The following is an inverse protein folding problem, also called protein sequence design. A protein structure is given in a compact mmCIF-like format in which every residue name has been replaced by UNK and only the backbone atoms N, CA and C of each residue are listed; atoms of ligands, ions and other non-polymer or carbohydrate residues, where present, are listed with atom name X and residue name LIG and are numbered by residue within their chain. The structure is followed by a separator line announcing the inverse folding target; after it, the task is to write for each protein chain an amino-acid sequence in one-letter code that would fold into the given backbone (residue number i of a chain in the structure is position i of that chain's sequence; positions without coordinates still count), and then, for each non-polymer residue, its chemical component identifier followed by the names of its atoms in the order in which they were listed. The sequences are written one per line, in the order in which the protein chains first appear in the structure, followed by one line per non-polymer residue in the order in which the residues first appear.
data_IF_773034802210
#
_entry.id   IF_773034802210
#
_cell.length_a   1.000
_cell.length_b   1.000
_cell.length_c   1.000
_cell.angle_alpha   90.00
_cell.angle_beta   90.00
_cell.angle_gamma   90.00
#
_symmetry.space_group_name_H-M   'P 1'
#
loop_
_entity.id
_entity.type
_entity.pdbx_description
1 polymer ?
#
# COMPACT_ATOMS: atom_id res chain seq x y z
N UNK A 1 45.22 -7.13 26.64
CA UNK A 1 43.88 -7.63 25.96
C UNK A 1 42.28 -6.90 25.85
N UNK A 2 42.66 -6.67 24.00
CA UNK A 2 41.14 -6.01 23.96
C UNK A 2 40.03 -7.12 23.93
N UNK A 3 38.83 -6.93 24.29
CA UNK A 3 38.06 -7.80 24.79
C UNK A 3 36.91 -7.69 23.00
N UNK A 4 37.25 -8.65 22.44
CA UNK A 4 36.87 -9.24 21.22
C UNK A 4 35.05 -8.91 21.53
N UNK A 5 34.16 -8.15 21.78
CA UNK A 5 32.59 -8.69 21.72
C UNK A 5 32.05 -8.97 20.49
N UNK A 6 32.28 -10.02 20.33
CA UNK A 6 31.13 -10.55 19.02
C UNK A 6 29.75 -10.32 19.33
N UNK A 7 29.44 -8.78 18.44
CA UNK A 7 27.81 -7.90 17.97
C UNK A 7 27.23 -9.86 17.71
N UNK A 8 26.75 -11.27 18.42
CA UNK A 8 25.81 -11.89 17.98
C UNK A 8 24.53 -10.94 17.57
N UNK A 9 24.30 -10.47 16.24
CA UNK A 9 23.45 -10.56 15.34
C UNK A 9 22.35 -11.07 16.05
N UNK A 10 21.23 -10.05 16.16
CA UNK A 10 19.81 -10.59 16.85
C UNK A 10 19.43 -11.65 15.57
N UNK A 11 18.94 -12.60 15.79
CA UNK A 11 18.11 -13.53 15.07
C UNK A 11 16.84 -12.85 14.65
N UNK A 12 16.60 -12.61 13.73
CA UNK A 12 15.52 -12.53 12.70
C UNK A 12 14.36 -13.02 12.73
N UNK A 13 13.14 -12.92 13.44
CA UNK A 13 11.94 -14.18 13.60
C UNK A 13 11.28 -13.42 12.42
N UNK A 14 11.39 -14.09 11.12
CA UNK A 14 10.09 -14.34 10.13
C UNK A 14 8.36 -14.42 10.09
N UNK A 15 7.80 -13.96 10.14
CA UNK A 15 6.30 -13.82 10.26
C UNK A 15 5.29 -13.80 9.32
N UNK A 16 4.63 -14.57 8.37
CA UNK A 16 3.87 -14.71 7.51
C UNK A 16 2.60 -14.23 8.44
N UNK A 17 1.64 -13.00 7.62
CA UNK A 17 0.51 -12.73 8.22
C UNK A 17 -0.31 -12.05 7.04
N UNK A 18 -1.53 -12.80 7.50
CA UNK A 18 -2.58 -12.70 6.43
C UNK A 18 -3.71 -11.22 6.73
N UNK A 19 -3.41 -10.16 5.79
CA UNK A 19 -4.90 -9.20 5.66
C UNK A 19 -5.62 -10.07 5.08
N UNK A 20 -6.80 -10.58 6.06
CA UNK A 20 -7.62 -11.21 5.39
C UNK A 20 -9.10 -10.27 5.40
N UNK A 21 -9.21 -9.68 4.01
CA UNK A 21 -10.46 -8.80 3.75
C UNK A 21 -11.46 -9.22 3.08
N UNK A 22 -12.64 -8.89 3.36
CA UNK A 22 -14.18 -9.28 2.65
C UNK A 22 -14.78 -8.41 2.46
N UNK A 23 -15.33 -7.67 1.01
CA UNK A 23 -16.16 -6.65 0.86
C UNK A 23 -17.24 -7.22 0.20
N UNK A 24 -18.52 -6.88 0.89
CA UNK A 24 -19.79 -6.96 0.77
C UNK A 24 -20.14 -6.45 -0.68
N UNK A 25 -21.62 -7.04 -0.58
CA UNK A 25 -22.60 -6.25 -2.07
C UNK A 25 -22.99 -4.71 -2.32
N UNK A 26 -22.43 -4.05 -1.30
CA UNK A 26 -22.21 -2.63 -1.24
C UNK A 26 -21.02 -1.78 -1.12
N UNK A 27 -19.87 -3.00 -1.96
CA UNK A 27 -18.92 -2.13 -1.79
C UNK A 27 -17.87 -2.18 -0.30
N UNK A 28 -18.58 -2.57 0.71
CA UNK A 28 -17.80 -2.37 2.04
C UNK A 28 -16.89 -2.93 2.30
N UNK A 29 -15.72 -2.97 2.45
CA UNK A 29 -14.50 -4.11 3.35
C UNK A 29 -14.47 -4.21 4.72
N UNK A 30 -14.23 -5.55 4.61
CA UNK A 30 -13.77 -5.55 6.42
C UNK A 30 -12.80 -6.39 6.35
N UNK A 31 -12.08 -6.41 7.77
CA UNK A 31 -10.85 -7.41 7.85
C UNK A 31 -11.10 -7.92 8.89
N UNK A 32 -10.97 -9.35 9.09
CA UNK A 32 -10.93 -10.33 9.89
C UNK A 32 -9.42 -9.94 10.73
N UNK A 33 -9.95 -10.16 12.67
CA UNK A 33 -8.83 -9.75 13.36
C UNK A 33 -9.18 -10.71 14.17
N UNK A 34 -8.08 -11.25 14.87
CA UNK A 34 -7.67 -12.07 16.31
C UNK A 34 -7.67 -11.39 17.45
N UNK A 35 -7.95 -12.08 18.60
CA UNK A 35 -7.84 -11.01 19.59
C UNK A 35 -6.57 -11.99 20.52
N UNK A 36 -5.89 -11.44 20.98
CA UNK A 36 -4.32 -12.29 21.79
C UNK A 36 -4.79 -11.95 22.86
N UNK A 37 -4.83 -13.22 23.67
CA UNK A 37 -5.05 -13.11 25.07
C UNK A 37 -4.09 -12.63 25.77
N UNK A 38 -4.25 -11.97 27.11
CA UNK A 38 -3.43 -11.26 28.06
C UNK A 38 -2.25 -12.01 28.44
N UNK A 39 -1.89 -13.04 28.12
CA UNK A 39 -1.02 -13.93 28.93
C UNK A 39 0.19 -14.00 27.20
N UNK A 40 -0.02 -13.54 26.33
CA UNK A 40 0.87 -13.71 25.09
C UNK A 40 1.96 -12.34 25.14
N UNK A 41 2.61 -12.80 24.16
CA UNK A 41 3.74 -11.78 23.64
C UNK A 41 2.63 -10.57 23.25
N UNK A 42 2.32 -9.26 23.51
CA UNK A 42 1.40 -8.07 22.97
C UNK A 42 0.31 -8.46 23.34
N UNK A 43 -0.25 -9.23 24.37
CA UNK A 43 -1.56 -9.49 24.62
C UNK A 43 -2.17 -8.37 24.93
N UNK A 44 -3.72 -9.11 24.94
CA UNK A 44 -4.95 -7.82 24.86
C UNK A 44 -4.96 -6.68 24.27
N UNK A 45 -4.76 -7.18 23.16
CA UNK A 45 -5.20 -6.33 21.19
C UNK A 45 -5.41 -7.13 20.16
N UNK A 46 -5.96 -6.57 19.42
CA UNK A 46 -6.07 -7.79 18.21
C UNK A 46 -5.23 -7.44 17.50
N UNK A 47 -4.91 -8.55 16.58
CA UNK A 47 -3.78 -8.78 15.37
C UNK A 47 -4.59 -9.57 13.92
N UNK A 48 -3.79 -8.90 12.90
CA UNK A 48 -4.03 -10.04 11.89
C UNK A 48 -3.49 -11.60 11.73
N UNK A 49 -4.44 -12.29 11.56
CA UNK A 49 -3.85 -13.73 11.35
C UNK A 49 -1.97 -14.13 10.58
N UNK A 50 -1.57 -14.99 11.27
CA UNK A 50 -0.50 -15.50 11.26
C UNK A 50 0.79 -16.01 12.01
N UNK A 51 1.65 -16.69 11.33
CA UNK A 51 2.20 -16.66 12.07
C UNK A 51 3.72 -17.20 11.95
N UNK A 52 5.13 -17.96 12.30
CA UNK A 52 6.37 -17.52 12.21
C UNK A 52 6.13 -19.11 10.75
N UNK A 53 7.56 -18.25 10.20
CA UNK A 53 7.88 -19.23 8.54
C UNK A 53 9.10 -20.18 9.19
N UNK A 54 8.48 -21.71 8.99
CA UNK A 54 9.43 -22.62 9.13
C UNK A 54 10.72 -22.50 8.34
N UNK A 55 11.68 -23.41 8.66
CA UNK A 55 13.11 -23.70 8.00
C UNK A 55 12.69 -23.93 6.97
N UNK A 56 11.95 -24.37 6.07
CA UNK A 56 11.65 -25.09 4.74
C UNK A 56 10.46 -24.25 3.44
N UNK A 57 9.84 -23.17 4.50
CA UNK A 57 8.77 -22.71 3.92
C UNK A 57 8.77 -21.39 2.88
N UNK A 58 7.91 -21.25 1.83
CA UNK A 58 7.97 -19.95 1.57
C UNK A 58 7.30 -19.11 2.77
N UNK A 59 6.96 -17.77 2.37
CA UNK A 59 6.38 -17.07 3.21
C UNK A 59 4.87 -16.83 3.01
N UNK A 60 4.52 -17.52 1.62
CA UNK A 60 3.70 -18.15 0.92
C UNK A 60 2.71 -19.32 1.92
N UNK A 61 3.53 -20.11 2.02
CA UNK A 61 3.11 -21.57 2.33
C UNK A 61 3.07 -21.45 3.73
N UNK A 62 4.00 -20.67 4.65
CA UNK A 62 3.46 -20.40 6.15
C UNK A 62 1.84 -19.87 6.15
N UNK A 63 2.07 -18.80 5.49
CA UNK A 63 0.70 -18.01 5.23
C UNK A 63 -0.47 -18.90 4.98
N UNK A 64 -0.40 -19.87 4.13
CA UNK A 64 -1.73 -20.90 3.79
C UNK A 64 -1.90 -21.93 5.14
N UNK A 65 -1.03 -22.28 5.85
CA UNK A 65 -0.98 -23.16 6.74
C UNK A 65 -1.24 -22.55 8.28
N UNK A 66 -0.96 -21.17 8.48
CA UNK A 66 -1.22 -20.79 9.60
C UNK A 66 -3.02 -19.84 9.80
N UNK A 67 -3.31 -19.92 8.68
CA UNK A 67 -4.68 -19.43 8.21
C UNK A 67 -5.74 -20.74 8.52
N UNK A 68 -5.47 -22.15 7.59
CA UNK A 68 -5.40 -22.97 8.16
C UNK A 68 -5.54 -23.35 9.69
N UNK A 69 -4.68 -23.51 10.25
CA UNK A 69 -4.07 -23.69 11.64
C UNK A 69 -4.66 -22.60 12.35
N UNK A 70 -5.31 -21.39 12.11
CA UNK A 70 -5.39 -20.64 13.59
C UNK A 70 -7.07 -20.41 13.26
N UNK A 71 -7.58 -20.63 12.20
CA UNK A 71 -9.26 -20.34 11.81
C UNK A 71 -10.08 -21.15 10.92
N UNK A 72 -8.86 -22.58 10.99
CA UNK A 72 -9.74 -23.56 10.00
C UNK A 72 -10.20 -23.15 8.24
N UNK A 73 -9.62 -22.00 7.76
CA UNK A 73 -10.07 -21.41 6.30
C UNK A 73 -8.92 -22.16 5.49
N UNK A 74 -9.47 -22.69 4.47
CA UNK A 74 -7.96 -23.20 3.51
C UNK A 74 -8.24 -21.60 2.55
N UNK A 75 -7.16 -21.18 2.20
CA UNK A 75 -6.97 -20.13 0.89
C UNK A 75 -6.13 -20.47 0.23
N UNK A 76 -6.20 -21.97 -0.29
CA UNK A 76 -4.93 -22.31 -1.68
C UNK A 76 -5.86 -21.62 -2.51
N UNK A 77 -6.54 -21.20 -2.74
CA UNK A 77 -7.31 -20.84 -4.19
C UNK A 77 -8.31 -19.54 -3.92
N UNK A 78 -7.46 -18.74 -2.94
CA UNK A 78 -7.75 -17.51 -2.82
C UNK A 78 -6.74 -16.48 -3.70
N UNK A 79 -7.06 -15.27 -4.12
CA UNK A 79 -6.26 -14.29 -4.57
C UNK A 79 -5.19 -13.60 -3.12
N UNK A 80 -4.04 -14.01 -3.51
CA UNK A 80 -3.29 -13.95 -2.74
C UNK A 80 -2.48 -12.74 -3.28
N UNK A 81 -2.18 -11.37 -2.80
CA UNK A 81 -1.35 -10.09 -3.03
C UNK A 81 -0.83 -9.59 -1.67
N UNK A 82 0.71 -9.84 -2.12
CA UNK A 82 2.16 -9.39 -1.35
C UNK A 82 2.57 -7.59 -1.05
N UNK A 83 1.50 -7.21 -0.12
CA UNK A 83 1.61 -6.12 0.16
C UNK A 83 3.09 -5.44 0.50
N UNK A 84 3.62 -6.42 1.28
CA UNK A 84 5.36 -5.73 1.42
C UNK A 84 5.76 -6.69 2.86
N UNK A 85 7.11 -6.26 2.92
CA UNK A 85 7.80 -6.97 4.69
C UNK A 85 7.70 -5.71 5.07
N UNK A 86 7.57 -5.82 6.87
CA UNK A 86 7.80 -4.79 7.66
C UNK A 86 8.83 -5.90 8.63
N UNK A 87 9.88 -4.94 8.90
CA UNK A 87 10.91 -4.60 9.84
C UNK A 87 10.67 -3.88 10.95
N UNK A 88 11.06 -4.94 12.13
CA UNK A 88 10.03 -4.17 13.48
C UNK A 88 11.07 -4.54 14.67
N UNK A 89 12.21 -3.87 15.30
CA UNK A 89 12.91 -4.04 16.12
C UNK A 89 12.31 -3.60 17.59
N UNK A 90 11.60 -5.05 18.64
CA UNK A 90 11.22 -5.11 19.43
C UNK A 90 12.67 -5.50 20.31
N UNK A 91 12.36 -4.77 21.95
CA UNK A 91 13.67 -4.90 22.69
C UNK A 91 14.43 -6.29 22.86
N UNK A 92 13.53 -7.11 22.30
CA UNK A 92 14.14 -8.56 22.62
C UNK A 92 14.12 -9.26 21.59
N UNK A 93 13.54 -9.09 20.53
CA UNK A 93 13.76 -9.26 19.04
C UNK A 93 13.85 -8.70 17.68
N UNK A 94 14.22 -8.83 16.80
CA UNK A 94 14.20 -7.95 15.74
C UNK A 94 13.37 -9.40 15.07
N UNK A 95 12.03 -8.83 14.34
CA UNK A 95 11.32 -9.72 13.24
C UNK A 95 11.12 -8.90 12.11
N UNK A 96 10.45 -9.37 10.44
CA UNK A 96 10.60 -9.22 9.80
C UNK A 96 8.43 -9.76 9.47
N UNK A 97 7.71 -9.06 9.16
CA UNK A 97 6.41 -9.28 8.66
C UNK A 97 6.33 -9.52 7.24
N UNK A 98 5.94 -10.61 6.91
CA UNK A 98 5.60 -10.92 5.37
C UNK A 98 4.12 -10.71 5.37
N UNK A 99 3.94 -9.22 4.62
CA UNK A 99 2.18 -8.71 4.83
C UNK A 99 1.69 -9.67 3.10
N UNK A 100 0.48 -10.07 3.18
CA UNK A 100 -0.12 -10.27 2.21
C UNK A 100 -1.56 -10.42 2.35
N UNK A 101 -2.34 -9.74 1.51
CA UNK A 101 -3.41 -9.73 1.48
C UNK A 101 -4.46 -10.97 0.54
N UNK A 102 -5.45 -11.26 0.88
CA UNK A 102 -6.10 -12.35 1.40
C UNK A 102 -8.14 -12.07 1.41
N UNK A 103 -8.53 -11.76 -0.24
CA UNK A 103 -9.80 -11.61 -0.20
C UNK A 103 -10.47 -12.63 -0.09
N UNK A 104 -11.56 -12.97 0.59
CA UNK A 104 -12.54 -14.08 1.12
C UNK A 104 -13.49 -13.87 -0.04
N UNK A 105 -14.78 -15.10 -0.32
CA UNK A 105 -15.63 -15.50 -1.27
C UNK A 105 -16.65 -15.35 -0.10
N UNK A 106 -17.65 -15.34 -0.16
CA UNK A 106 -18.69 -15.30 0.62
C UNK A 106 -19.55 -16.82 1.33
N UNK A 107 -18.85 -17.69 1.26
CA UNK A 107 -18.73 -18.78 1.87
C UNK A 107 -17.87 -18.66 2.50
N UNK A 108 -16.47 -18.43 2.28
CA UNK A 108 -15.51 -18.42 3.26
C UNK A 108 -15.78 -17.13 4.68
N UNK A 109 -16.86 -16.02 4.06
CA UNK A 109 -16.78 -15.19 5.03
C UNK A 109 -18.02 -15.88 5.88
N UNK A 110 -19.28 -16.41 5.48
CA UNK A 110 -20.20 -17.23 6.43
C UNK A 110 -19.64 -17.67 7.06
N UNK A 111 -18.99 -18.83 6.98
CA UNK A 111 -18.21 -19.90 7.71
C UNK A 111 -17.28 -18.82 9.07
N UNK A 112 -16.66 -18.12 8.88
CA UNK A 112 -16.00 -17.38 9.54
C UNK A 112 -17.15 -16.12 10.36
N UNK A 113 -18.11 -15.88 10.46
CA UNK A 113 -18.93 -14.77 11.19
C UNK A 113 -19.41 -14.33 12.07
N UNK A 114 -19.36 -15.91 12.41
CA UNK A 114 -19.57 -15.86 14.29
C UNK A 114 -18.74 -17.12 14.68
N UNK A 115 -17.24 -16.73 15.11
CA UNK A 115 -16.60 -18.19 15.19
C UNK A 115 -15.50 -17.66 16.37
N UNK A 116 -15.13 -18.58 16.79
CA UNK A 116 -13.60 -18.59 17.51
C UNK A 116 -12.97 -19.27 16.66
N UNK A 117 -11.44 -18.95 16.43
CA UNK A 117 -10.10 -19.23 16.02
C UNK A 117 -9.87 -21.00 16.56
N UNK A 118 -9.15 -21.62 16.19
CA UNK A 118 -9.18 -23.42 15.91
C UNK A 118 -8.31 -23.01 17.68
N UNK A 119 -7.75 -22.15 17.27
CA UNK A 119 -6.99 -21.70 18.84
C UNK A 119 -7.23 -21.55 20.09
N UNK A 120 -8.98 -20.99 19.98
CA UNK A 120 -9.70 -20.55 21.13
C UNK A 120 -9.78 -19.05 20.94
N UNK A 121 -9.15 -18.16 20.14
CA UNK A 121 -8.70 -16.64 20.54
C UNK A 121 -10.55 -16.26 19.59
N UNK A 122 -10.69 -15.33 20.06
CA UNK A 122 -11.63 -14.72 19.31
C UNK A 122 -11.56 -13.76 18.49
N UNK A 123 -12.24 -14.03 17.17
CA UNK A 123 -12.37 -13.04 15.91
C UNK A 123 -13.62 -12.18 15.71
N UNK A 124 -13.63 -11.51 15.21
CA UNK A 124 -13.64 -10.21 14.84
C UNK A 124 -13.57 -9.69 13.30
N UNK A 125 -14.42 -9.46 12.97
CA UNK A 125 -14.72 -8.36 11.41
C UNK A 125 -14.53 -6.52 11.51
N UNK A 126 -13.52 -6.01 11.64
CA UNK A 126 -13.63 -4.82 12.11
C UNK A 126 -13.94 -3.99 9.79
N UNK A 127 -15.09 -3.32 10.43
CA UNK A 127 -15.05 -2.54 9.03
C UNK A 127 -13.45 -1.54 8.64
N UNK A 128 -13.29 -1.39 8.06
CA UNK A 128 -12.16 -0.40 7.00
C UNK A 128 -12.08 1.03 8.03
N UNK A 129 -13.32 1.68 7.88
CA UNK A 129 -13.60 3.23 9.01
C UNK A 129 -13.00 2.73 10.07
N UNK A 130 -13.26 1.79 10.93
CA UNK A 130 -13.15 1.58 11.98
C UNK A 130 -11.81 1.17 12.70
N UNK A 131 -11.49 0.60 11.68
CA UNK A 131 -9.55 0.13 11.50
C UNK A 131 -9.02 1.51 11.20
N UNK A 132 -9.21 2.29 10.35
CA UNK A 132 -8.30 3.67 9.98
C UNK A 132 -8.35 4.40 11.24
N UNK A 133 -9.63 4.74 11.69
CA UNK A 133 -9.78 5.26 13.21
C UNK A 133 -9.69 4.85 14.41
N UNK A 134 -8.61 3.88 14.19
CA UNK A 134 -8.02 3.21 15.26
C UNK A 134 -9.11 2.71 16.44
N UNK A 135 -9.81 2.07 16.24
CA UNK A 135 -11.21 1.50 17.05
C UNK A 135 -10.44 0.21 18.04
N UNK A 136 -9.41 -0.60 17.19
CA UNK A 136 -8.63 -1.67 17.73
C UNK A 136 -7.40 -1.49 17.61
N UNK A 137 -7.22 -1.40 18.86
CA UNK A 137 -6.06 -1.59 19.53
C UNK A 137 -5.18 -2.89 18.59
N UNK A 138 -4.09 -2.34 17.89
CA UNK A 138 -2.96 -3.46 17.15
C UNK A 138 -1.85 -3.21 17.64
N UNK A 139 -0.84 -4.34 17.64
CA UNK A 139 1.11 -4.29 17.81
C UNK A 139 1.02 -3.22 16.91
N UNK A 140 2.09 -2.54 17.65
CA UNK A 140 3.09 -1.55 16.79
C UNK A 140 3.42 -1.78 15.59
N UNK A 141 4.23 -2.78 15.69
CA UNK A 141 3.97 -3.60 14.26
C UNK A 141 3.30 -3.25 13.23
N UNK A 142 1.75 -3.55 13.44
CA UNK A 142 0.72 -3.61 12.69
C UNK A 142 0.39 -2.30 12.35
N UNK A 143 0.87 -1.01 12.58
CA UNK A 143 -0.01 -0.07 12.53
C UNK A 143 0.88 0.54 10.57
N UNK A 144 2.06 -0.30 10.57
CA UNK A 144 2.03 0.23 8.73
C UNK A 144 1.21 -0.44 8.13
N UNK A 145 0.76 -1.52 8.85
CA UNK A 145 -0.38 -2.61 7.87
C UNK A 145 -1.84 -1.49 7.72
N UNK A 146 -2.52 -0.87 8.63
CA UNK A 146 -2.95 0.15 8.82
C UNK A 146 -2.51 1.22 7.78
N UNK A 147 -1.79 1.96 7.42
CA UNK A 147 -1.45 2.50 6.69
C UNK A 147 -1.66 2.29 5.17
N UNK A 148 -1.03 1.15 4.54
CA UNK A 148 -1.32 0.40 3.75
C UNK A 148 -2.72 0.32 2.98
N UNK A 149 -3.39 -0.31 3.78
CA UNK A 149 -4.82 -0.49 3.62
C UNK A 149 -5.71 1.00 3.73
N UNK A 150 -4.82 2.33 4.16
CA UNK A 150 -5.96 3.72 3.75
C UNK A 150 -5.56 3.61 2.24
N UNK A 151 -4.72 3.29 1.49
CA UNK A 151 -4.69 3.48 0.03
C UNK A 151 -5.41 2.46 -0.54
N UNK A 152 -5.79 3.33 -1.63
CA UNK A 152 -7.06 2.62 -2.73
C UNK A 152 -6.24 1.73 -3.50
N UNK A 153 -6.89 0.93 -4.05
CA UNK A 153 -6.61 0.27 -5.12
C UNK A 153 -6.56 0.95 -6.73
N UNK A 154 -6.82 1.64 -6.69
CA UNK A 154 -6.80 2.75 -8.10
C UNK A 154 -6.23 4.63 -7.38
N UNK A 155 -5.32 4.94 -8.18
CA UNK A 155 -4.78 6.22 -8.40
C UNK A 155 -4.61 6.78 -9.46
N UNK A 156 -5.53 8.16 -9.25
CA UNK A 156 -5.99 9.06 -10.22
C UNK A 156 -4.81 9.91 -10.59
N UNK A 157 -4.02 9.80 -11.58
CA UNK A 157 -3.25 10.89 -11.80
C UNK A 157 -3.31 12.51 -12.12
N UNK A 158 -3.52 13.55 -11.99
CA UNK A 158 -4.12 14.58 -12.54
C UNK A 158 -3.50 14.75 -13.90
N UNK A 159 -3.98 15.62 -15.01
CA UNK A 159 -3.41 16.13 -16.72
C UNK A 159 -2.89 17.31 -16.09
N UNK A 160 -2.02 17.27 -17.16
CA UNK A 160 -1.55 18.89 -17.22
C UNK A 160 -2.38 20.02 -17.11
N UNK A 161 -2.23 21.33 -16.47
CA UNK A 161 -3.23 22.31 -16.55
C UNK A 161 -2.94 22.86 -17.53
N UNK A 162 -2.15 22.88 -18.63
CA UNK A 162 -2.16 23.43 -20.01
C UNK A 162 -3.17 22.66 -20.99
N UNK A 163 -3.82 21.59 -20.47
CA UNK A 163 -4.53 20.93 -21.11
C UNK A 163 -6.16 21.29 -20.58
N UNK A 164 -6.46 22.73 -19.59
CA UNK A 164 -7.54 23.14 -19.60
C UNK A 164 -7.37 24.34 -19.77
N UNK A 165 -9.01 25.22 -20.12
CA UNK A 165 -8.58 26.34 -20.14
C UNK A 165 -8.42 27.23 -19.16
N UNK A 166 -8.38 26.92 -17.87
CA UNK A 166 -7.62 27.86 -16.64
C UNK A 166 -8.08 26.87 -15.46
N UNK A 167 -6.94 27.39 -14.63
CA UNK A 167 -6.91 26.89 -12.99
C UNK A 167 -8.40 26.27 -12.37
N UNK A 168 -9.53 27.35 -12.42
CA UNK A 168 -10.41 26.97 -12.30
C UNK A 168 -10.96 25.46 -12.72
N UNK A 169 -11.12 25.52 -14.43
CA UNK A 169 -11.52 24.29 -14.59
C UNK A 169 -11.11 22.94 -14.75
N UNK A 170 -9.88 23.31 -14.37
CA UNK A 170 -8.90 21.99 -13.62
C UNK A 170 -9.45 21.64 -12.09
N UNK A 171 -9.55 22.70 -11.56
CA UNK A 171 -10.45 22.25 -10.14
C UNK A 171 -11.37 21.74 -10.00
N UNK A 172 -12.20 22.11 -10.95
CA UNK A 172 -13.74 22.16 -11.41
C UNK A 172 -13.53 20.65 -11.72
N UNK A 173 -13.18 20.04 -12.30
CA UNK A 173 -13.09 18.96 -13.65
C UNK A 173 -12.94 18.16 -11.86
N UNK A 174 -11.60 18.19 -11.28
CA UNK A 174 -11.38 17.45 -10.13
C UNK A 174 -12.25 16.96 -9.12
N UNK A 175 -12.47 18.21 -8.30
CA UNK A 175 -13.65 18.50 -7.90
C UNK A 175 -15.38 17.62 -7.70
N UNK A 176 -15.50 17.54 -9.47
CA UNK A 176 -16.55 17.03 -9.90
C UNK A 176 -16.44 15.33 -10.20
N UNK A 177 -15.21 15.35 -10.61
CA UNK A 177 -15.10 13.40 -11.28
C UNK A 177 -14.82 13.18 -10.28
N UNK A 178 -13.17 13.38 -9.59
CA UNK A 178 -13.31 12.15 -8.15
C UNK A 178 -13.74 11.41 -7.69
N UNK A 179 -13.88 9.98 -7.45
CA UNK A 179 -14.74 9.64 -6.47
C UNK A 179 -14.64 10.05 -5.25
N UNK A 180 -15.29 9.28 -4.02
CA UNK A 180 -15.18 9.94 -2.66
C UNK A 180 -14.41 8.99 -2.77
N UNK A 181 -13.51 9.60 -1.64
CA UNK A 181 -12.35 8.84 -1.15
C UNK A 181 -11.02 8.30 -2.16
N UNK A 182 -10.91 8.66 -3.43
CA UNK A 182 -10.07 8.24 -4.12
C UNK A 182 -8.34 8.94 -3.64
N UNK A 183 -7.48 8.07 -4.01
CA UNK A 183 -5.84 7.98 -4.04
C UNK A 183 -5.83 9.15 -5.66
N UNK A 184 -5.30 10.49 -5.13
CA UNK A 184 -5.18 11.12 -6.45
C UNK A 184 -3.82 11.86 -5.89
N UNK A 185 -2.67 11.18 -7.45
CA UNK A 185 -1.55 12.13 -7.69
C UNK A 185 -1.73 13.18 -8.34
N UNK A 186 -1.86 14.85 -7.64
CA UNK A 186 -1.73 15.84 -8.09
C UNK A 186 -0.53 16.39 -9.06
N UNK A 187 -0.12 16.67 -10.09
CA UNK A 187 0.55 16.37 -11.09
C UNK A 187 0.34 17.44 -12.05
N UNK A 188 0.03 18.75 -11.87
CA UNK A 188 -0.45 19.51 -12.53
C UNK A 188 0.83 20.30 -13.95
N UNK A 189 1.61 19.80 -13.44
CA UNK A 189 2.84 19.98 -14.81
C UNK A 189 2.93 21.31 -14.63
N UNK A 190 3.07 22.40 -13.58
CA UNK A 190 3.29 23.82 -13.54
C UNK A 190 4.30 24.14 -13.24
N UNK A 191 4.64 25.47 -13.07
CA UNK A 191 5.70 25.79 -11.28
C UNK A 191 5.53 25.44 -10.36
N UNK A 192 6.28 25.51 -9.47
CA UNK A 192 5.55 24.75 -8.04
C UNK A 192 4.90 25.65 -7.36
N UNK A 193 4.92 27.29 -7.51
CA UNK A 193 3.63 28.34 -6.49
C UNK A 193 2.52 27.94 -7.01
N UNK A 194 2.52 27.58 -8.27
CA UNK A 194 1.24 27.53 -9.16
C UNK A 194 0.44 26.01 -8.81
N UNK A 195 1.41 24.93 -8.43
CA UNK A 195 1.40 23.44 -8.43
C UNK A 195 0.88 23.73 -6.48
N UNK A 196 1.91 24.21 -5.61
CA UNK A 196 0.96 24.47 -4.38
C UNK A 196 -0.56 25.35 -4.04
N UNK A 197 -0.69 26.58 -5.03
CA UNK A 197 -2.03 27.12 -4.76
C UNK A 197 -3.19 25.35 -5.11
N UNK A 198 -2.81 24.93 -6.48
CA UNK A 198 -3.56 23.96 -6.88
C UNK A 198 -3.99 22.70 -5.96
N UNK A 199 -3.07 22.45 -5.03
CA UNK A 199 -3.02 21.46 -4.16
C UNK A 199 -3.60 21.97 -3.05
N UNK A 200 -3.32 23.40 -2.48
CA UNK A 200 -4.20 23.89 -1.58
C UNK A 200 -5.72 23.74 -1.44
N UNK A 201 -5.85 24.32 -2.89
CA UNK A 201 -7.29 24.69 -2.95
C UNK A 201 -8.06 23.39 -3.66
N UNK A 202 -8.17 21.86 -4.31
CA UNK A 202 -8.68 21.38 -4.32
C UNK A 202 -8.63 20.27 -2.89
N UNK A 203 -7.82 19.74 -1.90
CA UNK A 203 -7.52 19.80 -0.42
C UNK A 203 -9.02 20.37 0.26
N UNK A 204 -8.72 21.56 0.14
CA UNK A 204 -9.71 22.71 0.67
C UNK A 204 -11.82 21.84 0.19
N UNK A 205 -11.45 21.92 -1.19
CA UNK A 205 -12.95 20.97 -1.49
C UNK A 205 -12.91 19.34 -1.29
N UNK A 206 -11.92 19.08 -1.21
CA UNK A 206 -12.08 17.85 -1.54
C UNK A 206 -11.01 16.77 0.14
N UNK A 207 -11.41 17.12 1.12
CA UNK A 207 -10.93 16.52 2.59
C UNK A 207 -10.91 15.29 2.61
N UNK A 208 -11.82 14.65 1.71
CA UNK A 208 -12.23 12.68 1.65
C UNK A 208 -11.03 12.48 0.73
N UNK A 209 -10.25 12.64 -0.23
CA UNK A 209 -8.96 12.20 -1.09
C UNK A 209 -8.23 12.01 -0.25
N UNK A 210 -7.17 11.01 -0.82
CA UNK A 210 -6.27 10.57 -0.48
C UNK A 210 -4.85 11.06 -1.26
N UNK A 211 -4.28 12.88 -0.95
CA UNK A 211 -3.62 12.94 -2.01
C UNK A 211 -1.96 12.75 -1.70
N UNK A 212 -1.40 12.42 -3.11
CA UNK A 212 -0.22 11.97 -3.78
C UNK A 212 0.23 13.85 -4.25
N UNK A 213 1.93 13.81 -3.66
CA UNK A 213 2.18 15.55 -4.47
C UNK A 213 3.58 15.28 -4.54
N UNK A 214 4.16 16.43 -5.44
CA UNK A 214 5.63 16.23 -5.84
C UNK A 214 6.44 16.86 -5.56
N UNK A 215 7.66 15.79 -4.70
CA UNK A 215 8.95 16.70 -3.97
C UNK A 215 8.99 17.71 -3.94
N UNK A 216 9.35 18.47 -5.36
CA UNK A 216 9.55 19.28 -5.61
C UNK A 216 8.73 20.30 -5.40
N UNK A 217 7.26 20.42 -5.25
CA UNK A 217 6.33 21.21 -4.39
C UNK A 217 6.44 21.07 -2.87
N UNK A 218 6.46 20.37 -2.29
CA UNK A 218 6.83 20.14 -0.86
C UNK A 218 8.62 20.66 -0.57
N UNK A 219 8.98 20.28 -1.15
CA UNK A 219 10.75 20.97 -0.78
C UNK A 219 10.91 22.94 -0.51
N UNK A 220 9.58 23.33 -1.39
CA UNK A 220 9.01 24.33 -1.60
C UNK A 220 7.84 25.38 -0.43
N UNK A 221 7.05 24.35 -0.28
CA UNK A 221 6.35 24.52 0.14
C UNK A 221 5.99 22.76 1.40
N UNK A 222 6.63 22.83 2.37
CA UNK A 222 6.65 21.77 3.44
C UNK A 222 5.82 21.44 4.26
N UNK A 223 4.56 22.86 4.57
CA UNK A 223 3.59 22.39 5.00
C UNK A 223 2.36 21.28 4.42
N UNK A 224 1.95 21.04 3.00
CA UNK A 224 1.93 20.30 2.26
C UNK A 224 2.32 19.05 2.68
N UNK A 225 3.40 18.53 3.05
CA UNK A 225 3.61 17.13 3.23
C UNK A 225 2.25 16.77 4.69
N UNK A 226 1.97 17.38 5.61
CA UNK A 226 1.52 17.33 6.54
C UNK A 226 0.07 16.07 6.02
N UNK A 227 -0.33 16.90 5.24
CA UNK A 227 -1.75 16.08 4.89
C UNK A 227 -2.02 15.67 3.41
N UNK A 228 -0.42 15.48 2.82
CA UNK A 228 -0.36 14.74 1.23
C UNK A 228 1.03 13.82 1.61
N UNK A 229 0.90 12.71 0.88
CA UNK A 229 2.15 12.14 0.50
C UNK A 229 2.89 12.11 -0.49
N UNK A 230 4.16 12.29 0.54
CA UNK A 230 5.45 12.98 -1.17
C UNK A 230 5.56 11.79 -2.22
N UNK A 231 5.92 12.26 -2.96
CA UNK A 231 6.45 11.39 -4.22
C UNK A 231 7.87 11.70 -5.08
N UNK A 232 8.14 10.73 -4.44
CA UNK A 232 9.87 11.05 -5.50
C UNK A 232 9.55 10.49 -6.96
N UNK A 233 10.09 10.93 -8.00
CA UNK A 233 10.00 10.32 -8.76
C UNK A 233 11.56 9.67 -9.01
N UNK A 234 11.67 8.63 -10.18
CA UNK A 234 12.71 7.91 -10.13
C UNK A 234 14.12 8.91 -10.08
N UNK A 235 14.47 9.52 -10.61
CA UNK A 235 15.44 10.43 -10.31
C UNK A 235 15.92 11.36 -9.07
N UNK A 236 15.25 11.24 -8.47
CA UNK A 236 14.84 11.55 -6.84
C UNK A 236 14.96 10.64 -5.71
N UNK A 237 14.50 9.90 -6.59
CA UNK A 237 14.75 7.95 -5.23
C UNK A 237 16.17 7.51 -5.43
N UNK A 238 16.77 7.74 -6.68
CA UNK A 238 18.16 7.01 -6.48
C UNK A 238 18.73 7.99 -6.55
N UNK A 239 18.81 9.70 -6.35
CA UNK A 239 20.00 10.69 -6.81
C UNK A 239 19.98 11.21 -5.57
N UNK A 240 18.83 11.45 -4.33
CA UNK A 240 18.74 11.78 -3.08
C UNK A 240 19.42 11.13 -2.39
N UNK A 241 19.99 11.50 -1.39
CA UNK A 241 20.60 11.10 0.06
C UNK A 241 19.21 10.66 1.03
N UNK A 242 18.34 9.49 0.18
CA UNK A 242 16.79 9.23 1.12
C UNK A 242 17.19 9.32 2.60
N UNK A 243 18.16 8.98 3.20
CA UNK A 243 18.64 8.48 4.58
C UNK A 243 18.19 10.12 5.24
N UNK A 244 18.45 11.54 4.56
CA UNK A 244 18.38 12.78 5.23
C UNK A 244 16.81 13.18 5.53
N UNK A 245 16.26 12.52 4.87
CA UNK A 245 14.68 12.98 4.38
C UNK A 245 14.24 13.05 5.65
N UNK A 246 13.03 14.13 5.63
CA UNK A 246 11.94 14.08 7.11
C UNK A 246 11.69 12.73 7.32
N UNK A 247 11.44 11.87 8.26
CA UNK A 247 11.01 10.95 9.02
C UNK A 247 9.47 11.03 9.19
N UNK A 248 9.10 11.99 9.61
CA UNK A 248 7.52 12.61 10.07
C UNK A 248 6.64 12.50 8.46
N UNK A 249 7.54 12.28 7.11
CA UNK A 249 6.25 12.17 5.96
C UNK A 249 6.10 11.21 5.08
N UNK A 250 5.24 10.99 4.77
CA UNK A 250 4.39 9.72 4.31
C UNK A 250 5.10 10.08 2.85
N UNK A 251 5.61 8.70 2.06
CA UNK A 251 6.28 8.99 0.46
C UNK A 251 5.88 7.54 -0.06
N UNK A 252 5.70 8.30 -1.28
CA UNK A 252 5.71 7.54 -1.99
C UNK A 252 6.97 7.45 -3.64
N UNK A 253 7.19 6.25 -4.16
CA UNK A 253 8.16 6.76 -5.06
C UNK A 253 7.52 5.96 -6.26
N UNK A 254 8.61 6.33 -7.62
CA UNK A 254 8.55 5.99 -9.00
C UNK A 254 9.70 5.01 -9.01
N UNK A 255 9.39 3.37 -9.44
CA UNK A 255 10.74 2.55 -9.82
C UNK A 255 10.93 2.13 -11.32
N UNK A 256 11.38 1.64 -11.94
CA UNK A 256 11.54 1.17 -13.33
C UNK A 256 12.31 -0.15 -13.51
N UNK A 257 12.73 -0.69 -12.50
CA UNK A 257 13.96 -1.71 -12.77
C UNK A 257 14.34 -2.39 -11.01
N UNK A 258 15.16 -3.53 -10.91
CA UNK A 258 14.92 -3.83 -9.51
C UNK A 258 16.18 -2.82 -8.30
N UNK A 259 17.15 -2.46 -9.24
CA UNK A 259 17.48 -1.22 -8.77
C UNK A 259 16.95 -0.50 -7.85
N UNK A 260 16.37 0.38 -8.23
CA UNK A 260 15.61 1.49 -7.80
C UNK A 260 14.52 0.58 -6.74
N UNK A 261 14.09 -0.56 -6.52
CA UNK A 261 13.16 -1.09 -5.88
C UNK A 261 13.75 -1.46 -4.72
N UNK A 262 15.37 -1.92 -4.90
CA UNK A 262 16.35 -1.87 -3.51
C UNK A 262 16.64 -0.77 -2.94
N UNK A 263 16.82 0.52 -4.18
CA UNK A 263 16.78 1.69 -3.22
C UNK A 263 15.45 2.11 -2.51
N UNK A 264 14.52 1.90 -2.92
CA UNK A 264 13.11 2.17 -2.03
C UNK A 264 12.83 0.80 -1.03
N UNK A 265 13.10 -0.34 -1.12
CA UNK A 265 13.00 -0.82 0.08
C UNK A 265 14.38 -0.58 1.51
N UNK A 266 14.92 -0.37 0.75
CA UNK A 266 16.07 0.49 1.94
C UNK A 266 15.81 1.22 2.51
N UNK A 267 15.20 2.47 1.50
CA UNK A 267 14.07 3.80 2.23
C UNK A 267 13.36 3.45 3.28
N UNK A 268 12.29 2.08 2.47
CA UNK A 268 11.38 1.99 3.63
C UNK A 268 11.65 1.37 5.42
N UNK A 269 12.92 1.16 5.36
CA UNK A 269 13.65 0.50 6.31
C UNK A 269 13.59 1.46 7.76
N UNK A 270 13.81 3.30 7.33
CA UNK A 270 13.82 4.15 8.24
C UNK A 270 12.23 5.05 8.02
N UNK A 271 11.50 5.07 6.89
CA UNK A 271 10.48 5.76 6.31
C UNK A 271 9.12 5.54 6.47
N UNK A 272 8.69 6.11 6.40
CA UNK A 272 6.94 5.60 5.91
C UNK A 272 6.40 5.86 4.45
N UNK A 273 6.64 4.50 3.48
CA UNK A 273 6.49 4.38 2.39
C UNK A 273 5.16 4.03 2.34
N UNK A 274 4.49 4.28 1.98
CA UNK A 274 3.02 4.09 1.25
C UNK A 274 2.89 3.21 0.08
N UNK A 275 3.81 3.11 -0.48
CA UNK A 275 3.78 2.54 -2.26
C UNK A 275 4.55 2.96 -2.99
N UNK A 276 5.05 2.07 -3.99
CA UNK A 276 5.61 2.44 -5.57
C UNK A 276 5.13 1.99 -6.60
N UNK A 277 5.15 3.02 -7.25
CA UNK A 277 4.66 3.13 -9.02
C UNK A 277 5.69 2.25 -9.94
N UNK A 278 5.41 1.54 -10.53
CA UNK A 278 6.00 0.24 -11.22
C UNK A 278 5.62 0.55 -12.49
N UNK A 279 6.76 0.76 -13.44
CA UNK A 279 6.55 1.66 -14.65
C UNK A 279 7.91 1.57 -15.70
N UNK A 280 7.04 1.72 -16.99
CA UNK A 280 5.78 1.27 -18.01
C UNK A 280 5.85 -0.07 -18.06
N UNK A 281 4.41 -0.35 -17.60
CA UNK A 281 3.95 -1.79 -17.56
C UNK A 281 3.95 -2.06 -19.25
N UNK A 282 2.86 -1.31 -20.10
CA UNK A 282 2.42 -1.19 -21.52
C UNK A 282 2.91 0.00 -22.37
N UNK A 283 3.44 -0.58 -23.38
CA UNK A 283 3.51 1.16 -24.49
C UNK A 283 2.64 1.91 -24.38
N UNK A 284 3.07 3.49 -24.02
CA UNK A 284 2.04 4.37 -23.85
C UNK A 284 1.56 5.24 -24.79
N UNK A 285 0.68 5.94 -25.80
CA UNK A 285 1.00 7.01 -26.40
C UNK A 285 1.78 8.33 -26.43
N UNK A 286 2.13 8.52 -25.03
CA UNK A 286 3.37 9.15 -24.68
C UNK A 286 4.50 9.12 -24.81
N UNK A 287 5.06 7.47 -24.94
CA UNK A 287 6.72 6.77 -25.18
C UNK A 287 6.11 6.04 -26.22
N UNK A 288 5.66 6.20 -27.29
CA UNK A 288 4.78 4.98 -28.57
C UNK A 288 6.55 3.90 -28.56
N UNK A 289 7.57 4.14 -28.53
CA UNK A 289 9.04 3.39 -28.91
C UNK A 289 9.47 3.17 -27.38
N UNK A 290 8.83 3.40 -26.25
CA UNK A 290 9.09 2.48 -24.84
C UNK A 290 8.20 1.27 -24.75
N UNK A 291 9.13 0.36 -24.80
CA UNK A 291 8.72 -1.06 -25.24
C UNK A 291 7.86 -1.48 -23.35
N UNK A 292 7.05 -1.52 -22.92
CA UNK A 292 6.69 -2.02 -21.53
C UNK A 292 7.76 -2.90 -21.03
N UNK A 293 7.76 -3.18 -20.28
CA UNK A 293 8.32 -4.18 -18.91
C UNK A 293 7.43 -5.65 -19.24
N UNK A 294 5.96 -5.81 -19.71
CA UNK A 294 5.63 -6.71 -19.31
C UNK A 294 5.18 -7.23 -17.91
N UNK A 295 3.46 -8.09 -17.95
CA UNK A 295 3.62 -8.68 -16.66
C UNK A 295 4.42 -9.47 -16.11
N UNK A 296 4.87 -10.40 -16.92
CA UNK A 296 5.96 -10.93 -16.26
C UNK A 296 6.70 -10.73 -15.49
N UNK A 297 7.52 -9.74 -16.21
CA UNK A 297 8.82 -8.92 -15.87
C UNK A 297 7.98 -7.67 -13.91
N UNK A 298 6.47 -7.67 -14.06
CA UNK A 298 6.18 -6.98 -13.03
C UNK A 298 6.36 -7.48 -12.14
N UNK A 299 5.65 -9.26 -12.50
CA UNK A 299 5.12 -9.64 -11.45
C UNK A 299 6.84 -10.23 -10.53
N UNK A 300 7.67 -10.17 -11.50
CA UNK A 300 9.04 -10.75 -10.74
C UNK A 300 9.75 -9.67 -9.66
N UNK A 301 9.61 -8.35 -10.40
CA UNK A 301 10.08 -7.12 -9.62
C UNK A 301 8.70 -6.89 -8.53
N UNK A 302 7.42 -7.12 -8.78
CA UNK A 302 6.88 -6.47 -7.46
C UNK A 302 6.95 -7.76 -6.17
N UNK A 303 7.53 -8.86 -6.83
CA UNK A 303 7.35 -9.93 -5.84
C UNK A 303 8.41 -9.79 -4.37
N UNK A 304 10.05 -8.65 -5.36
CA UNK A 304 11.19 -8.66 -3.83
C UNK A 304 11.01 -7.11 -3.32
N UNK A 305 9.79 -6.59 -3.95
CA UNK A 305 9.44 -5.45 -3.04
C UNK A 305 8.86 -5.33 -1.64
N UNK A 306 9.35 -4.41 -0.68
CA UNK A 306 8.83 -4.68 0.72
C UNK A 306 7.64 -3.57 0.95
N UNK A 307 7.41 -3.48 -0.18
CA UNK A 307 6.19 -1.93 0.35
C UNK A 307 4.97 -2.33 -1.03
N UNK A 308 3.99 -1.79 -0.63
CA UNK A 308 2.93 -2.18 -1.50
C UNK A 308 3.08 -1.52 -3.30
N UNK A 309 3.09 -2.45 -4.09
CA UNK A 309 3.13 -1.38 -5.31
C UNK A 309 2.20 -1.46 -6.43
N UNK A 310 2.26 -0.23 -7.34
CA UNK A 310 1.28 -0.09 -8.07
C UNK A 310 1.89 0.17 -9.82
N UNK A 311 0.72 -0.88 -10.41
CA UNK A 311 1.26 -0.94 -12.41
C UNK A 311 0.75 0.66 -12.61
N UNK A 312 1.68 0.80 -13.06
CA UNK A 312 1.51 2.07 -14.18
C UNK A 312 2.70 2.30 -15.67
N UNK A 313 1.76 2.80 -16.59
CA UNK A 313 2.29 2.58 -18.05
C UNK A 313 1.45 2.05 -18.92
N UNK A 314 0.47 2.51 -19.73
CA UNK A 314 -0.19 1.81 -20.17
C UNK A 314 -1.37 0.97 -19.72
N UNK A 315 -1.58 1.13 -18.26
CA UNK A 315 -2.91 0.50 -17.81
C UNK A 315 -4.04 1.35 -17.99
N UNK A 316 -5.33 0.65 -17.52
CA UNK A 316 -6.37 1.60 -17.33
C UNK A 316 -7.38 -0.03 -16.42
N UNK A 317 -8.58 0.99 -16.07
CA UNK A 317 -9.37 0.19 -15.74
C UNK A 317 -9.86 -1.49 -15.78
N UNK A 318 -9.73 -2.32 -17.56
CA UNK A 318 -9.36 -3.53 -17.92
C UNK A 318 -7.82 -4.28 -17.41
N UNK A 319 -7.65 -3.72 -16.78
CA UNK A 319 -6.30 -4.43 -16.36
C UNK A 319 -6.10 -4.32 -14.78
N UNK A 320 -7.16 -3.97 -13.95
CA UNK A 320 -7.07 -3.85 -12.73
C UNK A 320 -6.75 -5.36 -12.20
N UNK A 321 -7.43 -6.27 -13.00
CA UNK A 321 -7.56 -7.62 -12.13
C UNK A 321 -6.31 -8.45 -12.29
N UNK A 322 -6.15 -8.09 -13.92
CA UNK A 322 -4.60 -8.71 -14.53
C UNK A 322 -3.57 -7.79 -13.53
N UNK A 323 -3.34 -6.79 -13.22
CA UNK A 323 -2.25 -6.46 -12.07
C UNK A 323 -2.39 -6.75 -10.70
N UNK A 324 -3.58 -7.27 -10.54
CA UNK A 324 -3.58 -8.07 -8.95
C UNK A 324 -3.48 -8.99 -9.23
N UNK A 325 -3.24 -10.08 -10.10
CA UNK A 325 -3.15 -11.25 -10.38
C UNK A 325 -1.67 -11.23 -10.47
N UNK A 326 -0.71 -10.73 -10.76
CA UNK A 326 0.68 -9.72 -10.58
C UNK A 326 1.06 -9.37 -9.73
N UNK A 327 0.59 -9.30 -8.74
CA UNK A 327 1.13 -8.99 -7.51
C UNK A 327 0.78 -7.28 -7.26
N UNK A 328 0.20 -6.97 -8.24
CA UNK A 328 0.07 -5.31 -7.62
C UNK A 328 -0.98 -5.18 -6.38
N UNK A 329 -0.91 -4.14 -5.44
CA UNK A 329 -1.80 -3.28 -4.73
C UNK A 329 -2.75 -2.98 -5.41
N UNK A 330 -2.31 -2.13 -6.89
CA UNK A 330 -3.49 -1.97 -7.25
C UNK A 330 -2.91 -0.90 -8.94
N UNK A 331 -3.36 -0.21 -9.26
CA UNK A 331 -3.12 0.67 -10.80
C UNK A 331 -3.24 2.13 -10.53
N UNK A 332 -2.17 2.99 -10.97
CA UNK A 332 -2.30 4.24 -11.32
C UNK A 332 -2.34 4.76 -12.84
N UNK A 333 -3.11 6.12 -13.33
CA UNK A 333 -3.02 6.28 -14.62
C UNK A 333 -3.89 7.73 -14.58
N UNK A 334 -3.29 8.82 -15.77
CA UNK A 334 -4.21 9.66 -15.60
C UNK A 334 -5.84 9.76 -16.99
N UNK A 335 -5.52 8.35 -17.15
CA UNK A 335 -6.70 8.06 -18.35
C UNK A 335 -7.80 7.25 -17.22
N UNK A 336 -7.67 7.25 -16.16
CA UNK A 336 -8.59 5.51 -15.54
C UNK A 336 -9.71 7.04 -14.99
N UNK A 337 -9.34 8.40 -14.53
CA UNK A 337 -10.91 8.87 -14.64
C UNK A 337 -11.89 8.87 -15.78
N UNK A 338 -10.98 9.32 -16.58
CA UNK A 338 -12.10 9.10 -18.46
C UNK A 338 -12.41 7.66 -18.60
N UNK A 339 -12.13 6.81 -18.22
CA UNK A 339 -12.96 5.52 -18.35
C UNK A 339 -13.84 5.05 -17.71
N UNK A 340 -13.90 5.36 -16.55
CA UNK A 340 -14.89 5.53 -15.28
C UNK A 340 -16.32 6.10 -15.97
N UNK A 341 -17.25 5.55 -15.95
CA UNK A 341 -18.76 5.28 -16.49
C UNK A 341 -19.17 6.43 -15.98
N UNK A 342 -19.95 7.73 -15.84
CA UNK A 342 -21.07 8.47 -15.30
C UNK A 342 -21.79 7.94 -14.34
N UNK A 343 -21.80 7.77 -13.23
CA UNK A 343 -23.12 7.49 -11.96
C UNK A 343 -23.97 8.11 -12.02
N UNK A 344 -25.13 7.60 -13.11
CA UNK A 344 -26.31 8.38 -13.21
C UNK A 344 -26.68 8.38 -11.93
N UNK A 345 -26.81 10.03 -11.45
CA UNK A 345 -27.17 10.56 -10.39
C UNK A 345 -28.94 10.13 -10.54
#
# INVERSE_FOLDING_TARGET
MPNNTVSTAAKVVNVAVAVIDYVNDAGQAYFLLGYRQAHQHQGDRYEFVGGKIDVHETPHQALVREVAEEIGCDITQNQTVKLGVIRHDYTDKCVALHIFRVTLDNAQFDALQYGQGLEGQRITWASKDDLLANCYRLPDANARIVDWLSMQNMIFISQALDTFANAQTWLDHYDKKLPHGAGFYIRPQSDVTQAALLIKQILNQRADITPIVQYQTVLHHPSIAQDAIVHLNHSELVGLDVEQLPTQWRYFASCHDEQSLETLNQFAKSHTVMGGFLSPILPTPTHPEAQGMGWQTFGELAAISDVPIYALGGVGLTELATAQAYGASGIAGIRLLAQMTPVSI
#
